data_IF_283827466771
#
_entry.id   IF_283827466771
#
_cell.length_a   1.000
_cell.length_b   1.000
_cell.length_c   1.000
_cell.angle_alpha   90.00
_cell.angle_beta   90.00
_cell.angle_gamma   90.00
#
_symmetry.space_group_name_H-M   'P 1'
#
loop_
_entity.id
_entity.type
_entity.pdbx_description
1 polymer ?
#
# COMPACT_ATOMS: atom_id res chain seq x y z
N UNK A 1 -3.18 34.11 58.95
CA UNK A 1 -4.04 34.52 58.02
C UNK A 1 -3.00 34.75 56.83
N UNK A 2 -2.13 36.00 56.93
CA UNK A 2 -1.21 36.50 55.48
C UNK A 2 -0.45 35.38 55.84
N UNK A 3 0.15 34.49 56.13
CA UNK A 3 1.31 33.28 56.12
C UNK A 3 0.51 32.24 55.52
N UNK A 4 -0.64 32.12 55.72
CA UNK A 4 -1.51 30.76 55.34
C UNK A 4 -1.83 30.85 53.80
N UNK A 5 -2.13 32.22 53.67
CA UNK A 5 -2.88 32.47 52.07
C UNK A 5 -1.51 32.79 51.07
N UNK A 6 -0.32 32.91 51.62
CA UNK A 6 1.33 33.06 50.84
C UNK A 6 1.53 31.28 50.83
N UNK A 7 1.11 30.65 51.05
CA UNK A 7 1.27 29.56 51.42
C UNK A 7 0.57 28.57 50.28
N UNK A 8 -0.62 29.09 50.59
CA UNK A 8 -1.98 28.69 49.62
C UNK A 8 -1.78 28.76 47.92
N UNK A 9 -0.98 30.15 47.84
CA UNK A 9 -0.68 30.16 46.74
C UNK A 9 0.62 30.23 45.91
N UNK A 10 1.25 29.72 47.19
CA UNK A 10 2.66 28.83 46.30
C UNK A 10 2.07 27.36 46.19
N UNK A 11 1.54 26.98 46.47
CA UNK A 11 0.79 25.57 46.56
C UNK A 11 0.09 25.47 44.73
N UNK A 12 -1.03 26.64 44.84
CA UNK A 12 -1.73 26.76 43.43
C UNK A 12 -0.39 27.13 42.33
N UNK A 13 0.73 27.92 42.22
CA UNK A 13 1.59 27.77 41.63
C UNK A 13 1.79 26.64 41.13
N UNK A 14 2.22 25.45 41.86
CA UNK A 14 3.25 24.49 41.98
C UNK A 14 2.52 23.51 40.90
N UNK A 15 1.16 23.39 41.36
CA UNK A 15 -0.05 22.56 40.85
C UNK A 15 -0.14 23.21 40.02
N UNK A 16 -0.84 24.61 39.55
CA UNK A 16 -1.04 24.72 37.99
C UNK A 16 0.10 24.28 37.13
N UNK A 17 1.67 24.74 37.28
CA UNK A 17 2.89 24.30 36.60
C UNK A 17 3.05 22.91 36.35
N UNK A 18 2.85 21.93 36.93
CA UNK A 18 2.60 20.42 36.96
C UNK A 18 1.77 20.15 35.95
N UNK A 19 0.57 20.58 36.34
CA UNK A 19 -1.12 20.33 35.26
C UNK A 19 -0.33 20.72 34.15
N UNK A 20 0.28 21.86 34.05
CA UNK A 20 0.50 22.60 32.69
C UNK A 20 2.11 21.86 31.79
N UNK A 21 2.73 21.10 32.53
CA UNK A 21 3.72 20.46 31.67
C UNK A 21 2.86 18.95 31.56
N UNK A 22 1.98 18.31 32.47
CA UNK A 22 1.36 17.33 32.08
C UNK A 22 0.37 17.50 30.58
N UNK A 23 -0.55 18.50 30.25
CA UNK A 23 -0.72 19.30 29.65
C UNK A 23 0.09 19.13 28.32
N UNK A 24 1.36 19.59 28.28
CA UNK A 24 2.24 19.28 27.35
C UNK A 24 2.62 18.16 26.69
N UNK A 25 2.44 17.24 28.02
CA UNK A 25 3.17 15.43 27.39
C UNK A 25 1.97 14.96 26.62
N UNK A 26 0.81 15.23 27.20
CA UNK A 26 -0.46 14.68 26.69
C UNK A 26 -0.53 15.57 25.03
N UNK A 27 -0.44 16.35 24.92
CA UNK A 27 -0.64 17.25 23.66
C UNK A 27 0.68 16.74 22.26
N UNK A 28 1.78 16.55 23.10
CA UNK A 28 2.86 15.55 22.45
C UNK A 28 1.81 14.02 21.83
N UNK A 29 1.99 13.13 22.84
CA UNK A 29 1.41 11.97 22.99
C UNK A 29 0.39 11.99 21.95
N UNK A 30 -0.75 12.56 21.86
CA UNK A 30 -1.84 12.82 20.77
C UNK A 30 -1.10 13.19 19.64
N UNK A 31 -0.47 13.98 19.09
CA UNK A 31 0.36 14.31 17.98
C UNK A 31 0.86 12.94 17.59
N UNK A 32 1.51 12.47 18.49
CA UNK A 32 2.54 10.86 18.41
C UNK A 32 1.50 10.08 17.54
N UNK A 33 0.13 9.80 18.55
CA UNK A 33 -0.62 8.93 18.14
C UNK A 33 -1.52 9.14 16.93
N UNK A 34 -1.61 10.95 16.51
CA UNK A 34 -2.44 11.18 15.23
C UNK A 34 -1.29 10.72 13.90
N UNK A 35 -0.25 10.93 14.31
CA UNK A 35 0.68 10.36 13.29
C UNK A 35 1.15 9.40 12.88
N UNK A 36 1.15 8.03 13.93
CA UNK A 36 0.80 6.47 14.19
C UNK A 36 -0.50 6.16 13.04
N UNK A 37 -1.75 7.06 13.09
CA UNK A 37 -2.85 6.88 13.08
C UNK A 37 -2.96 6.87 11.07
N UNK A 38 -2.18 7.99 11.21
CA UNK A 38 -2.32 8.31 9.45
C UNK A 38 -0.80 7.22 8.89
N UNK A 39 -0.07 6.63 9.42
CA UNK A 39 1.01 6.03 8.79
C UNK A 39 -0.35 4.70 8.30
N UNK A 40 -0.63 4.12 9.60
CA UNK A 40 -1.58 2.81 9.39
C UNK A 40 -3.07 3.11 8.24
N UNK A 41 -3.43 4.06 8.10
CA UNK A 41 -4.67 4.38 6.88
C UNK A 41 -3.24 4.50 5.91
N UNK A 42 -2.53 4.80 5.53
CA UNK A 42 -1.41 4.55 4.54
C UNK A 42 -1.19 3.56 4.08
N UNK A 43 -0.66 2.85 5.04
CA UNK A 43 0.11 0.85 4.95
C UNK A 43 -1.26 0.58 4.47
N UNK A 44 -2.90 1.21 4.77
CA UNK A 44 -4.42 0.05 4.50
C UNK A 44 -4.23 0.51 3.07
N UNK A 45 -3.91 1.46 2.23
CA UNK A 45 -4.33 2.00 1.17
C UNK A 45 -3.31 1.30 0.50
N UNK A 46 -2.14 1.27 0.62
CA UNK A 46 -1.06 0.12 0.19
C UNK A 46 -0.99 -1.17 -0.09
N UNK A 47 -1.75 -1.77 1.06
CA UNK A 47 -1.88 -3.10 0.38
C UNK A 47 -3.25 -3.16 -0.29
N UNK A 48 -4.09 -2.79 -0.27
CA UNK A 48 -4.97 -2.19 -1.31
C UNK A 48 -4.92 -2.15 -2.46
N UNK A 49 -3.97 -1.60 -3.02
CA UNK A 49 -3.18 -1.14 -4.06
C UNK A 49 -2.54 -2.24 -4.66
N UNK A 50 -1.67 -2.85 -3.99
CA UNK A 50 -0.97 -4.20 -4.39
C UNK A 50 -1.81 -5.60 -4.18
N UNK A 51 -2.69 -5.67 -3.41
CA UNK A 51 -3.90 -6.80 -4.10
C UNK A 51 -3.89 -6.47 -5.53
N UNK A 52 -4.78 -5.37 -5.84
CA UNK A 52 -5.65 -4.89 -6.99
C UNK A 52 -4.14 -5.26 -8.18
N UNK A 53 -2.91 -4.48 -7.72
CA UNK A 53 -1.88 -4.99 -8.96
C UNK A 53 -1.46 -6.78 -9.18
N UNK A 54 -1.77 -6.98 -7.96
CA UNK A 54 -1.31 -8.40 -8.21
C UNK A 54 -2.50 -9.47 -8.87
N UNK A 55 -3.80 -9.54 -8.63
CA UNK A 55 -5.25 -9.57 -9.26
C UNK A 55 -4.65 -9.42 -10.88
N UNK A 56 -4.77 -8.13 -11.00
CA UNK A 56 -4.22 -8.03 -12.27
C UNK A 56 -2.68 -8.75 -13.14
N UNK A 57 -1.92 -8.78 -13.06
CA UNK A 57 -0.91 -9.63 -12.81
C UNK A 57 -1.56 -11.29 -13.30
N UNK A 58 -2.19 -11.50 -12.27
CA UNK A 58 -2.91 -12.62 -12.61
C UNK A 58 -3.68 -12.91 -13.61
N UNK A 59 -4.42 -12.09 -14.03
CA UNK A 59 -5.68 -11.90 -14.89
C UNK A 59 -4.58 -12.02 -16.01
N UNK A 60 -3.33 -10.86 -16.35
CA UNK A 60 -2.39 -10.79 -17.39
C UNK A 60 -1.74 -12.25 -17.78
N UNK A 61 -1.27 -12.85 -16.58
CA UNK A 61 -1.02 -14.38 -17.00
C UNK A 61 -1.71 -15.25 -17.39
N UNK A 62 -3.15 -15.81 -16.94
CA UNK A 62 -4.20 -16.70 -17.33
C UNK A 62 -4.28 -16.07 -18.77
N UNK A 63 -4.29 -14.62 -19.30
CA UNK A 63 -4.91 -14.65 -20.52
C UNK A 63 -2.96 -14.67 -21.45
N UNK A 64 -2.31 -14.53 -20.84
CA UNK A 64 -0.95 -14.82 -21.72
C UNK A 64 -1.08 -16.80 -21.89
N UNK A 65 -1.44 -17.32 -20.90
CA UNK A 65 -1.51 -18.94 -20.98
C UNK A 65 -2.39 -19.13 -22.08
N UNK A 66 -3.61 -18.27 -21.75
CA UNK A 66 -4.90 -18.66 -23.09
C UNK A 66 -4.37 -18.41 -24.47
N UNK A 67 -3.76 -17.25 -24.59
CA UNK A 67 -3.04 -16.86 -26.12
C UNK A 67 -1.86 -17.86 -26.18
N UNK A 68 -1.49 -18.88 -25.25
CA UNK A 68 -0.12 -19.75 -25.25
C UNK A 68 -1.19 -21.26 -26.36
N UNK A 69 -2.56 -21.45 -26.85
CA UNK A 69 -2.57 -22.02 -27.82
C UNK A 69 -2.50 -21.93 -29.05
N UNK A 70 -0.85 -21.59 -29.35
CA UNK A 70 -1.02 -21.87 -30.95
C UNK A 70 0.36 -22.99 -30.51
N UNK A 71 0.22 -23.84 -31.28
CA UNK A 71 1.03 -24.94 -31.63
C UNK A 71 2.48 -25.42 -31.31
N UNK A 72 2.60 -26.29 -30.31
CA UNK A 72 4.04 -26.93 -30.12
C UNK A 72 4.73 -26.94 -30.67
N UNK A 73 5.79 -25.92 -30.62
CA UNK A 73 7.81 -25.78 -30.95
C UNK A 73 7.74 -24.58 -31.88
N UNK A 74 6.58 -23.46 -32.11
CA UNK A 74 6.63 -22.50 -32.95
C UNK A 74 6.91 -21.08 -32.67
N UNK A 75 8.10 -19.94 -32.28
CA UNK A 75 8.52 -18.91 -32.09
C UNK A 75 7.82 -18.19 -33.00
N UNK A 76 6.39 -18.00 -33.04
CA UNK A 76 5.72 -16.92 -34.08
C UNK A 76 5.51 -15.89 -33.10
N UNK A 77 5.34 -14.48 -33.98
CA UNK A 77 4.92 -13.20 -33.46
C UNK A 77 3.35 -13.58 -33.80
N UNK A 78 3.01 -13.24 -32.29
CA UNK A 78 1.17 -13.73 -32.48
C UNK A 78 0.52 -11.93 -32.62
N UNK A 79 1.33 -10.79 -32.85
CA UNK A 79 0.67 -9.46 -33.25
C UNK A 79 0.73 -9.40 -34.51
N UNK A 80 0.90 -10.05 -35.37
CA UNK A 80 0.92 -10.18 -36.86
C UNK A 80 0.26 -11.11 -37.75
N UNK A 81 -1.03 -11.11 -37.93
CA UNK A 81 -2.11 -12.24 -38.55
C UNK A 81 -1.65 -12.80 -39.65
N UNK A 82 -0.78 -11.97 -40.77
CA UNK A 82 -0.32 -12.54 -41.66
C UNK A 82 0.96 -13.24 -41.14
N UNK A 83 2.04 -13.10 -40.34
CA UNK A 83 3.08 -13.89 -40.19
C UNK A 83 2.14 -15.30 -39.18
N UNK A 84 1.56 -15.02 -38.79
CA UNK A 84 0.56 -16.14 -37.81
C UNK A 84 0.41 -17.19 -38.87
N UNK A 85 -0.58 -17.09 -40.09
CA UNK A 85 -1.15 -17.78 -41.09
C UNK A 85 -0.16 -18.55 -42.10
N UNK A 86 0.82 -17.61 -42.39
CA UNK A 86 2.42 -18.05 -42.97
C UNK A 86 2.94 -19.48 -41.81
N UNK A 87 3.62 -18.97 -41.26
CA UNK A 87 3.80 -20.02 -39.94
C UNK A 87 2.68 -21.25 -39.77
N UNK A 88 1.58 -20.89 -39.81
CA UNK A 88 0.91 -22.13 -39.69
C UNK A 88 0.29 -22.68 -40.96
N UNK A 89 0.80 -22.58 -41.92
CA UNK A 89 0.60 -22.75 -43.72
C UNK A 89 1.92 -24.58 -43.18
N UNK A 90 3.04 -23.37 -43.14
CA UNK A 90 4.68 -24.39 -43.04
C UNK A 90 4.58 -25.14 -42.71
N UNK A 91 3.93 -25.07 -41.47
CA UNK A 91 3.81 -25.95 -39.88
C UNK A 91 3.16 -27.77 -40.24
N UNK A 92 2.15 -27.43 -41.33
CA UNK A 92 1.12 -28.05 -42.42
C UNK A 92 2.06 -29.00 -42.76
N UNK A 93 2.60 -28.20 -43.63
CA UNK A 93 3.26 -28.70 -44.70
C UNK A 93 4.63 -30.04 -44.42
N UNK A 94 5.42 -29.42 -43.77
CA UNK A 94 6.08 -29.78 -43.00
C UNK A 94 5.57 -31.56 -42.29
N UNK A 95 4.54 -31.13 -42.06
CA UNK A 95 4.10 -32.87 -41.23
C UNK A 95 2.79 -33.79 -42.05
N UNK A 96 3.27 -33.16 -43.52
CA UNK A 96 2.16 -33.98 -44.39
C UNK A 96 3.14 -34.92 -45.40
#
# INVERSE_FOLDING_TARGET
>A
MMKDFKNELKQIRTEQKECNEELKKLKRESNMLKEKNQILIKNIEIKTELKEIKNSVDILEKEKRINNVVVTGLKVDTSDPLALKEAMIDFVKQHL
#
